data_IF_033770559321
#
_entry.id   IF_033770559321
#
_cell.length_a   1.000
_cell.length_b   1.000
_cell.length_c   1.000
_cell.angle_alpha   90.00
_cell.angle_beta   90.00
_cell.angle_gamma   90.00
#
_symmetry.space_group_name_H-M   'P 1'
#
loop_
_entity.id
_entity.type
_entity.pdbx_description
1 polymer ?
#
# COMPACT_ATOMS: atom_id res chain seq x y z
N UNK A 1 -1.30 -8.04 22.89
CA UNK A 1 -0.74 -6.89 22.26
C UNK A 1 -1.99 -6.91 21.37
N UNK A 2 -2.19 -5.60 21.20
CA UNK A 2 -3.71 -5.10 20.59
C UNK A 2 -3.01 -4.71 19.27
N UNK A 3 -4.28 -4.85 18.34
CA UNK A 3 -3.68 -4.35 16.72
C UNK A 3 -4.87 -4.25 16.27
N UNK A 4 -5.04 -2.89 16.29
CA UNK A 4 -6.28 -2.07 15.48
C UNK A 4 -6.02 -1.71 14.09
N UNK A 5 -7.18 -2.55 13.30
CA UNK A 5 -7.65 -2.28 12.16
C UNK A 5 -6.80 -3.82 11.09
N UNK A 6 -7.88 -4.31 10.24
CA UNK A 6 -7.82 -5.85 9.72
C UNK A 6 -7.48 -5.36 8.47
N UNK A 7 -7.14 -4.45 8.14
CA UNK A 7 -6.16 -4.48 6.75
C UNK A 7 -4.90 -5.03 6.52
N UNK A 8 -4.67 -5.55 4.87
CA UNK A 8 -3.34 -6.18 4.91
C UNK A 8 -2.06 -6.08 6.30
N UNK A 9 -1.97 -4.31 7.01
CA UNK A 9 -0.75 -4.04 7.58
C UNK A 9 -1.31 -4.44 8.92
N UNK A 10 -2.45 -4.40 9.09
CA UNK A 10 -2.18 -4.75 10.50
C UNK A 10 -2.71 -6.41 10.37
N UNK A 11 -2.95 -7.48 9.42
CA UNK A 11 -2.70 -8.35 8.78
C UNK A 11 -1.56 -9.31 9.11
N UNK A 12 -0.76 -8.05 8.32
CA UNK A 12 0.52 -8.41 8.35
C UNK A 12 1.57 -8.54 9.92
N UNK A 13 0.89 -7.25 10.80
CA UNK A 13 1.87 -7.60 11.65
C UNK A 13 1.28 -8.81 12.91
N UNK A 14 0.00 -8.87 12.82
CA UNK A 14 -0.63 -10.02 13.66
C UNK A 14 0.14 -11.49 13.22
N UNK A 15 0.56 -11.63 11.68
CA UNK A 15 1.24 -12.73 11.52
C UNK A 15 2.67 -12.81 11.89
N UNK A 16 3.18 -11.65 11.58
CA UNK A 16 4.69 -11.26 11.89
C UNK A 16 5.46 -11.70 13.82
N UNK A 17 4.54 -10.80 14.40
CA UNK A 17 4.56 -10.78 16.04
C UNK A 17 3.67 -11.93 16.69
N UNK A 18 2.84 -12.28 15.92
CA UNK A 18 2.42 -14.31 16.63
C UNK A 18 3.81 -15.37 16.28
N UNK A 19 4.27 -15.12 15.24
CA UNK A 19 5.58 -15.99 14.91
C UNK A 19 6.71 -15.18 15.83
N UNK A 20 6.66 -14.44 16.28
CA UNK A 20 7.87 -13.46 17.28
C UNK A 20 7.42 -13.96 18.65
N UNK A 21 5.83 -14.69 18.94
CA UNK A 21 5.72 -15.39 20.22
C UNK A 21 5.07 -14.47 20.75
N UNK A 22 4.26 -13.06 20.21
CA UNK A 22 3.52 -12.61 20.93
C UNK A 22 1.96 -13.17 20.72
N UNK A 23 0.67 -12.69 21.55
CA UNK A 23 -0.58 -12.91 21.02
C UNK A 23 -1.07 -11.98 20.98
N UNK A 24 -1.15 -11.74 19.46
CA UNK A 24 -2.10 -10.57 19.10
C UNK A 24 -3.82 -10.59 18.93
N UNK A 25 -4.23 -9.46 19.55
CA UNK A 25 -5.56 -9.63 18.99
C UNK A 25 -5.97 -8.77 18.08
N UNK A 26 -6.20 -8.59 16.70
CA UNK A 26 -7.02 -8.04 15.62
C UNK A 26 -8.61 -7.59 16.10
N UNK A 27 -8.37 -6.09 16.15
CA UNK A 27 -9.86 -5.43 16.42
C UNK A 27 -9.96 -4.51 14.85
N UNK A 28 -11.12 -4.98 14.10
CA UNK A 28 -11.44 -4.76 13.45
C UNK A 28 -13.12 -3.76 13.28
N UNK A 29 -13.33 -3.17 12.90
CA UNK A 29 -14.74 -1.93 12.67
C UNK A 29 -15.72 -3.14 11.82
N UNK A 30 -15.48 -3.45 11.13
CA UNK A 30 -16.30 -4.03 9.70
C UNK A 30 -16.78 -5.10 10.17
N UNK A 31 -17.92 -5.63 9.88
CA UNK A 31 -18.63 -7.02 10.61
C UNK A 31 -18.42 -7.81 9.48
N UNK A 32 -17.43 -7.43 8.58
CA UNK A 32 -17.12 -8.82 7.45
C UNK A 32 -15.67 -8.25 6.98
N UNK A 33 -14.72 -9.01 6.92
CA UNK A 33 -13.27 -8.22 6.13
C UNK A 33 -13.39 -8.13 4.56
N UNK A 34 -14.00 -7.27 3.89
CA UNK A 34 -14.14 -7.22 2.94
C UNK A 34 -12.72 -6.04 2.13
N UNK A 35 -12.16 -6.57 1.45
CA UNK A 35 -11.17 -5.13 0.73
C UNK A 35 -11.66 -4.74 -1.17
N UNK A 36 -11.74 -3.81 -0.94
CA UNK A 36 -12.20 -2.72 -2.15
C UNK A 36 -10.77 -3.18 -3.27
N UNK A 37 -11.25 -4.29 -4.48
CA UNK A 37 -10.74 -4.52 -5.67
C UNK A 37 -9.75 -3.81 -6.32
N UNK A 38 -8.72 -3.58 -5.63
CA UNK A 38 -7.63 -2.77 -6.79
C UNK A 38 -6.44 -4.20 -6.92
N UNK A 39 -5.71 -3.70 -7.87
CA UNK A 39 -4.53 -4.43 -8.33
C UNK A 39 -3.41 -3.55 -7.18
N UNK A 40 -2.54 -4.08 -6.71
CA UNK A 40 -1.07 -3.70 -6.06
C UNK A 40 -0.16 -4.17 -6.74
N UNK A 41 1.54 -3.44 -6.28
CA UNK A 41 2.45 -4.05 -7.19
C UNK A 41 3.21 -4.73 -5.85
N UNK A 42 3.96 -6.01 -5.91
CA UNK A 42 5.15 -6.08 -4.90
C UNK A 42 6.06 -6.71 -5.33
N UNK A 43 7.26 -5.13 -4.73
CA UNK A 43 8.49 -5.04 -5.39
C UNK A 43 9.68 -6.32 -4.49
N UNK A 44 10.75 -6.62 -4.98
CA UNK A 44 11.12 -7.82 -4.52
C UNK A 44 11.46 -7.78 -2.50
N UNK A 45 11.20 -6.43 -1.79
CA UNK A 45 11.53 -6.02 -0.61
C UNK A 45 10.44 -6.70 -0.23
N UNK A 46 9.38 -6.75 -0.52
CA UNK A 46 8.00 -7.32 -0.55
C UNK A 46 7.81 -8.54 -0.21
N UNK A 47 8.20 -9.22 -1.52
CA UNK A 47 8.10 -10.49 -1.76
C UNK A 47 9.11 -11.16 -0.46
N UNK A 48 10.12 -11.04 -0.91
CA UNK A 48 10.97 -11.59 0.36
C UNK A 48 10.40 -11.51 1.61
N UNK A 49 9.57 -10.50 2.27
CA UNK A 49 9.84 -10.89 3.48
C UNK A 49 8.18 -11.84 3.96
N UNK A 50 6.86 -11.76 2.41
CA UNK A 50 6.49 -12.54 2.46
C UNK A 50 6.93 -14.06 2.59
N UNK A 51 7.66 -14.24 1.77
CA UNK A 51 8.26 -15.47 1.39
C UNK A 51 9.22 -16.34 2.76
N UNK A 52 9.59 -15.28 3.47
CA UNK A 52 10.72 -15.65 5.21
C UNK A 52 8.94 -16.00 5.35
N UNK A 53 7.73 -15.55 5.50
CA UNK A 53 6.86 -16.02 6.69
C UNK A 53 5.91 -17.53 5.51
N UNK A 54 6.59 -17.87 5.09
CA UNK A 54 5.80 -18.99 4.62
C UNK A 54 4.67 -18.59 3.74
N UNK A 55 5.13 -17.80 2.89
CA UNK A 55 3.51 -17.44 2.12
C UNK A 55 4.25 -17.50 0.37
N UNK A 56 5.00 -18.15 0.26
CA UNK A 56 6.16 -18.43 -1.42
C UNK A 56 4.97 -18.85 -2.08
N UNK A 57 4.73 -20.00 -2.17
CA UNK A 57 3.10 -21.15 -2.61
C UNK A 57 2.03 -20.21 -2.81
N UNK A 58 1.29 -19.68 -1.29
CA UNK A 58 0.16 -18.96 -1.54
C UNK A 58 0.27 -17.46 -2.55
N UNK A 59 1.25 -17.23 -2.62
CA UNK A 59 1.60 -15.62 -3.75
C UNK A 59 1.70 -16.06 -5.21
N UNK A 60 2.45 -17.36 -5.42
CA UNK A 60 2.38 -17.85 -6.79
C UNK A 60 1.02 -18.18 -7.08
N UNK A 61 0.13 -18.80 -6.22
CA UNK A 61 -1.52 -19.35 -6.88
C UNK A 61 -2.43 -17.68 -7.19
N UNK A 62 -1.77 -16.96 -6.56
CA UNK A 62 -2.59 -15.58 -6.60
C UNK A 62 -2.12 -14.13 -7.39
N UNK A 63 -0.51 -14.40 -7.83
CA UNK A 63 -0.10 -13.63 -7.99
C UNK A 63 0.13 -13.60 -9.96
N UNK A 64 0.46 -12.92 -10.28
CA UNK A 64 1.28 -12.60 -11.70
C UNK A 64 2.71 -11.92 -11.46
N UNK A 65 3.75 -12.79 -12.57
CA UNK A 65 5.26 -12.41 -12.50
C UNK A 65 5.25 -11.32 -13.78
N UNK A 66 5.13 -9.79 -13.96
CA UNK A 66 5.49 -9.21 -15.39
C UNK A 66 6.76 -9.60 -15.26
N UNK A 67 7.16 -9.46 -16.61
CA UNK A 67 9.08 -9.66 -17.47
C UNK A 67 9.46 -8.74 -17.42
N UNK A 68 8.70 -7.04 -17.58
CA UNK A 68 9.10 -5.87 -17.32
C UNK A 68 7.90 -4.66 -17.13
N UNK A 69 8.38 -4.05 -16.95
CA UNK A 69 7.75 -2.73 -16.33
C UNK A 69 7.75 -1.15 -17.61
N UNK A 70 7.16 -0.97 -18.80
CA UNK A 70 7.29 0.00 -19.94
C UNK A 70 6.75 1.13 -19.08
N UNK A 71 7.20 2.20 -19.37
CA UNK A 71 6.67 3.14 -18.82
C UNK A 71 6.90 4.43 -21.08
N UNK A 72 5.70 4.80 -20.49
CA UNK A 72 5.27 5.07 -22.04
C UNK A 72 4.77 7.22 -21.83
N UNK A 73 4.97 7.34 -22.76
CA UNK A 73 4.47 8.77 -22.32
C UNK A 73 3.07 9.10 -23.25
N UNK A 74 1.90 9.87 -22.99
CA UNK A 74 0.49 9.72 -22.91
C UNK A 74 0.44 10.24 -24.36
N UNK A 75 1.03 11.25 -25.31
CA UNK A 75 0.59 11.90 -26.19
C UNK A 75 1.31 11.22 -27.28
N UNK A 76 2.36 11.01 -26.86
CA UNK A 76 3.29 10.04 -28.33
C UNK A 76 2.56 8.57 -28.38
N UNK A 77 2.85 7.67 -27.29
CA UNK A 77 2.27 6.58 -27.64
C UNK A 77 4.13 6.01 -27.20
N UNK A 78 5.32 6.61 -27.47
CA UNK A 78 6.14 6.07 -27.25
C UNK A 78 6.58 5.63 -25.93
N UNK A 79 7.43 4.51 -25.83
CA UNK A 79 8.07 3.55 -24.88
C UNK A 79 9.49 4.65 -24.65
N UNK A 80 9.50 5.34 -23.45
CA UNK A 80 10.54 6.00 -22.94
C UNK A 80 11.45 5.69 -21.87
N UNK A 81 11.22 4.24 -21.00
CA UNK A 81 12.28 3.85 -20.44
C UNK A 81 11.59 2.47 -20.00
N UNK A 82 12.18 1.09 -20.22
CA UNK A 82 11.92 -0.08 -19.57
C UNK A 82 13.11 -0.50 -18.59
N UNK A 83 11.84 -1.16 -17.62
CA UNK A 83 12.79 -2.02 -16.27
C UNK A 83 12.69 -3.53 -16.40
N UNK A 84 13.60 -4.03 -16.82
CA UNK A 84 13.34 -5.50 -16.64
C UNK A 84 12.58 -6.11 -15.19
N UNK A 85 12.27 -6.77 -15.25
CA UNK A 85 11.82 -7.43 -13.99
C UNK A 85 11.99 -9.18 -14.01
N UNK A 86 11.19 -9.81 -13.50
CA UNK A 86 11.13 -11.41 -13.79
C UNK A 86 12.27 -11.99 -13.57
N UNK A 87 12.94 -12.64 -13.99
CA UNK A 87 14.38 -13.22 -13.05
C UNK A 87 15.17 -12.10 -13.22
N UNK A 88 15.58 -10.98 -14.01
CA UNK A 88 16.28 -9.90 -13.11
C UNK A 88 16.23 -9.55 -11.58
N UNK A 89 14.92 -9.32 -11.64
CA UNK A 89 14.52 -9.43 -9.87
C UNK A 89 15.05 -10.23 -9.23
N UNK A 90 14.32 -11.55 -9.71
CA UNK A 90 15.17 -12.43 -8.85
C UNK A 90 16.43 -12.95 -8.58
N UNK A 91 17.36 -12.73 -9.83
CA UNK A 91 18.76 -12.40 -9.62
C UNK A 91 19.69 -11.25 -9.12
N UNK A 92 18.84 -9.82 -9.21
CA UNK A 92 19.52 -8.54 -8.44
C UNK A 92 19.22 -8.57 -6.61
N UNK A 93 18.35 -9.43 -6.52
CA UNK A 93 17.07 -8.39 -5.35
C UNK A 93 16.88 -10.06 -4.23
N UNK A 94 16.94 -11.48 -5.17
CA UNK A 94 16.49 -12.37 -4.18
C UNK A 94 15.17 -12.92 -4.03
N UNK A 95 14.06 -12.25 -5.06
CA UNK A 95 13.32 -12.23 -5.05
C UNK A 95 12.33 -12.15 -5.92
N UNK A 96 11.60 -12.21 -6.23
CA UNK A 96 10.42 -11.90 -7.85
C UNK A 96 9.60 -10.18 -7.33
N UNK A 97 9.25 -9.95 -8.39
CA UNK A 97 8.57 -9.00 -8.62
C UNK A 97 7.18 -9.30 -8.94
N UNK A 98 6.11 -9.04 -7.86
CA UNK A 98 4.31 -9.77 -8.47
C UNK A 98 3.57 -8.34 -8.79
N UNK A 99 2.87 -9.15 -9.06
CA UNK A 99 1.45 -7.88 -9.31
C UNK A 99 0.18 -8.85 -8.79
N UNK A 100 -0.42 -8.31 -8.00
CA UNK A 100 -1.67 -9.15 -7.41
C UNK A 100 -2.92 -8.51 -7.06
N UNK A 101 -4.05 -8.81 -6.85
CA UNK A 101 -4.83 -8.12 -6.66
C UNK A 101 -5.05 -8.32 -5.10
N UNK A 102 -5.11 -7.03 -4.59
CA UNK A 102 -5.80 -6.77 -2.97
C UNK A 102 -6.66 -7.61 -2.00
N UNK A 103 -7.23 -8.01 -2.56
CA UNK A 103 -8.24 -9.25 -1.84
C UNK A 103 -7.75 -10.37 -1.54
N UNK A 104 -6.64 -10.74 -2.74
CA UNK A 104 -6.14 -12.34 -2.99
C UNK A 104 -4.95 -12.11 -1.52
N UNK A 105 -4.66 -10.97 -1.79
CA UNK A 105 -3.32 -10.79 -0.54
C UNK A 105 -3.64 -10.96 0.71
N UNK A 106 -5.20 -9.98 0.78
CA UNK A 106 -5.24 -9.98 2.25
C UNK A 106 -6.02 -11.19 2.86
N UNK A 107 -6.55 -12.68 1.60
CA UNK A 107 -7.05 -13.47 1.91
C UNK A 107 -6.33 -14.63 2.40
N UNK A 108 -4.90 -14.46 1.84
CA UNK A 108 -3.90 -15.05 2.50
C UNK A 108 -3.39 -14.75 3.53
N UNK A 109 -3.00 -13.81 3.86
CA UNK A 109 -2.55 -13.37 4.99
C UNK A 109 -3.62 -14.10 6.21
N UNK A 110 -5.06 -13.71 5.83
CA UNK A 110 -5.97 -14.17 6.51
C UNK A 110 -6.06 -15.50 6.94
N UNK A 111 -6.20 -16.14 5.97
CA UNK A 111 -6.04 -17.86 6.14
C UNK A 111 -4.69 -17.99 6.47
N UNK A 112 -3.58 -17.62 6.49
CA UNK A 112 -2.41 -17.91 7.77
C UNK A 112 -2.64 -17.73 8.62
N UNK A 113 -2.72 -16.88 9.54
CA UNK A 113 -3.10 -16.73 10.64
C UNK A 113 -4.25 -17.42 11.42
N UNK A 114 -5.66 -17.81 10.70
CA UNK A 114 -6.54 -18.62 11.18
C UNK A 114 -5.99 -19.94 11.46
N UNK A 115 -5.00 -20.33 10.36
CA UNK A 115 -4.23 -21.66 10.34
C UNK A 115 -3.47 -21.89 11.24
N UNK A 116 -2.92 -20.68 11.86
CA UNK A 116 -1.65 -21.24 12.48
C UNK A 116 -2.30 -21.06 14.15
N UNK A 117 -2.85 -19.99 14.36
CA UNK A 117 -3.80 -19.99 15.66
C UNK A 117 -3.22 -19.00 16.23
N UNK A 118 -2.28 -17.83 15.73
CA UNK A 118 -1.22 -17.18 16.38
C UNK A 118 -1.65 -16.01 16.60
N UNK A 119 -3.02 -15.89 16.41
CA UNK A 119 -3.31 -14.27 16.49
C UNK A 119 -5.28 -14.45 16.99
N UNK A 120 -5.87 -13.55 17.37
CA UNK A 120 -7.45 -13.87 17.70
C UNK A 120 -7.76 -12.06 16.49
N UNK A 121 -9.17 -12.52 16.06
CA UNK A 121 -9.83 -11.66 15.18
C UNK A 121 -10.54 -11.67 15.48
N UNK A 122 -11.26 -10.40 16.00
CA UNK A 122 -12.53 -9.88 16.48
C UNK A 122 -13.26 -8.50 15.33
N UNK A 123 -13.94 -9.43 14.33
CA UNK A 123 -14.84 -8.04 13.94
C UNK A 123 -15.61 -7.50 14.57
N UNK A 124 -16.47 -6.42 13.88
CA UNK A 124 -17.62 -5.70 14.62
C UNK A 124 -16.62 -4.57 15.61
N UNK A 125 -15.87 -4.29 16.18
CA UNK A 125 -14.78 -3.69 17.10
C UNK A 125 -14.50 -2.92 16.70
N UNK A 126 -14.71 -2.24 17.51
CA UNK A 126 -14.45 -0.63 16.77
C UNK A 126 -13.45 -0.06 18.38
N UNK A 127 -12.18 0.36 18.39
CA UNK A 127 -11.67 1.48 19.62
C UNK A 127 -11.99 2.84 19.20
N UNK A 128 -12.59 3.42 19.86
CA UNK A 128 -12.93 5.19 20.51
C UNK A 128 -11.94 5.81 20.98
N UNK A 129 -11.29 4.80 22.30
CA UNK A 129 -10.75 5.51 23.34
C UNK A 129 -9.29 4.59 24.04
N UNK A 130 -8.66 5.34 24.07
CA UNK A 130 -7.52 4.71 24.93
C UNK A 130 -6.69 5.60 26.19
N UNK A 131 -6.87 4.73 27.36
CA UNK A 131 -5.87 5.31 28.26
C UNK A 131 -4.23 4.60 28.21
N UNK A 132 -3.12 5.06 28.88
CA UNK A 132 -2.07 4.21 29.35
C UNK A 132 -1.04 4.70 30.88
N UNK A 133 -0.61 3.47 30.95
CA UNK A 133 -0.30 4.03 32.40
C UNK A 133 0.65 3.30 32.65
N UNK A 134 1.33 3.15 33.58
CA UNK A 134 2.53 1.91 33.90
C UNK A 134 2.76 0.59 33.82
N UNK A 135 0.96 0.50 34.11
CA UNK A 135 0.53 -0.71 34.24
C UNK A 135 0.44 -1.74 32.72
N UNK A 136 -0.29 -0.59 31.82
CA UNK A 136 -0.72 -1.02 30.51
C UNK A 136 -1.63 -0.30 29.56
N UNK A 137 -2.31 -0.79 29.21
CA UNK A 137 -2.91 -0.42 28.33
C UNK A 137 -4.71 -0.42 28.61
N UNK A 138 -5.54 0.22 28.73
CA UNK A 138 -7.12 0.29 28.56
C UNK A 138 -7.74 0.98 27.46
N UNK A 139 -8.33 0.20 26.66
CA UNK A 139 -9.37 0.96 25.45
C UNK A 139 -10.45 0.76 25.66
N UNK A 140 -11.33 1.41 25.54
CA UNK A 140 -12.61 2.04 25.16
C UNK A 140 -13.02 1.39 23.60
N UNK A 141 -14.70 1.21 23.32
CA UNK A 141 -15.14 1.31 22.24
C UNK A 141 -16.32 0.86 22.50
N UNK A 142 -17.06 0.19 21.11
CA UNK A 142 -18.24 -0.73 21.10
C UNK A 142 -17.52 -2.20 20.70
N UNK A 143 -18.17 -3.14 21.01
CA UNK A 143 -18.32 -4.68 21.04
C UNK A 143 -16.61 -4.99 21.62
N UNK A 144 -16.19 -4.62 22.08
CA UNK A 144 -14.65 -4.74 22.55
C UNK A 144 -15.08 -5.57 23.42
N UNK A 145 -14.29 -6.91 23.56
CA UNK A 145 -13.96 -7.73 24.94
C UNK A 145 -13.88 -7.17 26.12
N UNK A 146 -14.35 -8.09 27.46
CA UNK A 146 -14.41 -6.94 28.87
C UNK A 146 -13.04 -7.47 29.04
N UNK A 147 -12.37 -8.58 28.95
CA UNK A 147 -10.70 -8.48 29.06
C UNK A 147 -9.86 -6.92 28.74
N UNK A 148 -10.50 -6.46 27.26
CA UNK A 148 -9.66 -5.49 27.26
C UNK A 148 -10.05 -3.87 27.70
N UNK A 149 -11.39 -3.85 27.83
CA UNK A 149 -12.16 -2.58 28.54
C UNK A 149 -11.64 -2.25 29.94
N UNK A 150 -11.59 -3.75 30.97
CA UNK A 150 -11.12 -3.02 32.24
C UNK A 150 -9.38 -3.37 32.05
N UNK A 151 -8.82 -2.62 32.70
CA UNK A 151 -7.25 -2.09 32.76
C UNK A 151 -6.21 -3.33 32.65
N UNK A 152 -6.58 -4.02 31.23
CA UNK A 152 -6.00 -4.88 30.85
C UNK A 152 -4.64 -4.60 31.13
N UNK A 153 -3.57 -5.23 31.81
CA UNK A 153 -2.46 -5.13 31.11
C UNK A 153 -1.90 -5.82 29.69
N UNK A 154 -2.26 -5.15 28.81
CA UNK A 154 -2.31 -5.51 27.38
C UNK A 154 -0.91 -4.70 27.35
N UNK A 155 0.16 -4.89 27.19
CA UNK A 155 1.53 -4.80 26.91
C UNK A 155 1.73 -3.51 25.74
N UNK A 156 1.06 -3.74 24.66
CA UNK A 156 0.97 -2.49 23.61
C UNK A 156 0.13 -2.51 23.11
N UNK A 157 -0.27 -1.19 22.40
CA UNK A 157 -0.90 -1.41 21.24
C UNK A 157 -0.41 -0.80 19.95
N UNK A 158 -1.05 -0.99 18.48
CA UNK A 158 -0.57 -0.97 17.09
C UNK A 158 -1.89 -0.65 16.39
N UNK A 159 -1.34 0.92 16.16
CA UNK A 159 -2.59 1.21 15.22
C UNK A 159 -2.35 0.90 13.38
N UNK A 160 -3.07 -0.09 12.75
CA UNK A 160 -3.07 -0.33 11.22
C UNK A 160 -4.16 0.18 10.53
N UNK A 161 -4.98 1.32 11.39
CA UNK A 161 -6.26 1.45 11.22
C UNK A 161 -6.26 3.14 9.73
N UNK A 162 -5.43 2.76 9.29
CA UNK A 162 -5.18 3.43 7.78
C UNK A 162 -5.29 5.06 7.58
N UNK A 163 -5.21 4.98 6.78
CA UNK A 163 -5.35 6.95 6.10
C UNK A 163 -6.05 8.00 7.56
N UNK A 164 -7.62 7.80 7.96
CA UNK A 164 -8.20 8.02 8.60
C UNK A 164 -7.80 7.56 10.08
N UNK A 165 -7.05 7.07 10.68
CA UNK A 165 -6.73 6.50 11.66
C UNK A 165 -7.34 7.15 13.13
N UNK A 166 -7.97 6.72 14.22
CA UNK A 166 -8.70 7.61 15.14
C UNK A 166 -7.38 7.21 16.09
N UNK A 167 -6.00 6.07 15.95
CA UNK A 167 -5.15 5.82 17.42
C UNK A 167 -3.67 6.60 16.89
N UNK A 168 -3.84 7.52 15.82
CA UNK A 168 -2.52 8.38 15.35
C UNK A 168 -2.77 9.20 16.59
N UNK A 169 -3.93 9.77 16.70
CA UNK A 169 -4.56 10.66 18.21
C UNK A 169 -3.49 10.59 18.95
N UNK A 170 -3.44 9.09 19.27
CA UNK A 170 -2.39 9.03 20.44
C UNK A 170 -1.04 9.35 21.12
N UNK A 171 -1.00 9.48 19.44
CA UNK A 171 0.69 9.27 19.25
C UNK A 171 1.40 10.47 19.01
N UNK A 172 0.63 11.46 18.01
CA UNK A 172 0.76 12.53 17.56
C UNK A 172 -0.60 13.44 17.53
N UNK A 173 -0.41 14.91 17.50
CA UNK A 173 -1.42 15.90 17.68
C UNK A 173 -2.37 15.52 16.15
N UNK A 174 -3.94 15.29 16.95
CA UNK A 174 -4.67 15.36 15.56
C UNK A 174 -4.30 16.09 14.10
N UNK A 175 -4.62 15.90 13.52
CA UNK A 175 -4.42 16.52 11.87
C UNK A 175 -5.02 15.71 11.40
N UNK A 176 -6.02 16.78 10.44
CA UNK A 176 -6.84 15.87 9.17
C UNK A 176 -5.70 15.56 7.89
N UNK A 177 -5.97 14.52 7.23
CA UNK A 177 -5.17 14.06 6.01
C UNK A 177 -5.27 15.38 4.71
N UNK A 178 -4.43 15.21 4.13
CA UNK A 178 -3.98 16.45 2.97
C UNK A 178 -4.89 16.01 1.84
N UNK A 179 -5.99 16.64 1.18
CA UNK A 179 -6.10 16.48 0.09
C UNK A 179 -5.47 16.93 -1.26
N UNK A 180 -4.94 15.78 -1.82
CA UNK A 180 -3.45 16.20 -3.06
C UNK A 180 -4.86 17.14 -4.05
N UNK A 181 -5.64 17.05 -4.61
CA UNK A 181 -6.62 17.28 -5.72
C UNK A 181 -6.26 16.60 -6.89
N UNK A 182 -5.58 14.96 -6.34
CA UNK A 182 -5.81 14.16 -7.50
C UNK A 182 -6.78 12.94 -7.13
N UNK A 183 -7.20 12.50 -8.35
CA UNK A 183 -8.19 11.48 -8.85
C UNK A 183 -7.76 10.13 -9.22
N UNK A 184 -7.85 9.09 -8.07
CA UNK A 184 -7.89 7.63 -8.79
C UNK A 184 -8.86 7.28 -8.95
N UNK A 185 -9.19 7.03 -10.75
CA UNK A 185 -9.90 6.12 -12.22
C UNK A 185 -9.33 4.88 -11.33
N UNK A 186 -10.25 4.07 -11.17
CA UNK A 186 -10.15 2.21 -11.10
C UNK A 186 -11.03 1.01 -12.04
N UNK A 187 -10.30 0.49 -12.17
CA UNK A 187 -10.96 -0.98 -12.82
C UNK A 187 -10.15 -2.34 -12.99
N UNK A 188 -11.45 -3.27 -13.16
CA UNK A 188 -10.83 -4.64 -12.98
C UNK A 188 -11.43 -4.89 -14.22
N UNK A 189 -10.66 -5.54 -15.38
CA UNK A 189 -11.31 -5.79 -16.35
C UNK A 189 -11.27 -7.68 -17.06
N UNK A 190 -11.85 -8.50 -16.69
CA UNK A 190 -11.23 -9.55 -17.23
C UNK A 190 -10.52 -9.25 -18.32
N UNK A 191 -9.62 -10.45 -18.44
CA UNK A 191 -8.57 -10.35 -19.81
C UNK A 191 -9.34 -11.06 -20.95
N UNK A 192 -10.12 -12.00 -21.02
CA UNK A 192 -10.91 -12.52 -21.60
C UNK A 192 -11.98 -11.75 -22.69
N UNK A 193 -12.09 -10.21 -22.18
CA UNK A 193 -12.99 -9.52 -22.66
C UNK A 193 -12.63 -8.56 -23.46
N UNK A 194 -11.37 -8.63 -23.45
CA UNK A 194 -10.19 -7.49 -24.14
C UNK A 194 -9.53 -8.27 -25.15
N UNK A 195 -9.80 -7.11 -26.38
CA UNK A 195 -9.69 -7.79 -27.79
C UNK A 195 -8.14 -7.99 -27.41
N UNK A 196 -7.57 -9.35 -28.35
CA UNK A 196 -6.28 -9.78 -28.35
C UNK A 196 -5.18 -9.21 -28.38
N UNK A 197 -5.22 -8.24 -29.36
CA UNK A 197 -4.05 -7.31 -29.37
C UNK A 197 -4.02 -6.20 -28.52
N UNK A 198 -5.15 -6.14 -27.55
CA UNK A 198 -4.79 -4.81 -26.59
C UNK A 198 -4.56 -6.13 -25.05
N UNK A 199 -4.44 -6.93 -24.90
CA UNK A 199 -4.06 -7.97 -23.63
C UNK A 199 -2.76 -7.21 -23.33
N UNK A 200 -2.28 -7.15 -22.08
CA UNK A 200 -1.47 -7.02 -21.24
C UNK A 200 -0.58 -8.14 -20.62
N UNK A 201 0.50 -8.65 -20.81
CA UNK A 201 1.66 -9.61 -20.23
C UNK A 201 2.61 -8.64 -19.38
N UNK A 202 2.47 -7.28 -19.10
CA UNK A 202 3.73 -6.66 -18.42
C UNK A 202 3.53 -5.41 -17.78
N UNK A 203 3.32 -4.64 -16.65
CA UNK A 203 3.56 -3.57 -16.25
C UNK A 203 3.77 -2.75 -17.27
N UNK A 204 2.41 -1.38 -17.50
CA UNK A 204 2.43 -0.56 -18.23
C UNK A 204 2.05 1.25 -17.64
N UNK A 205 3.29 2.16 -17.75
CA UNK A 205 3.14 2.92 -16.86
C UNK A 205 3.11 4.26 -17.73
N UNK A 206 1.57 4.69 -18.23
CA UNK A 206 1.79 5.87 -18.98
C UNK A 206 1.84 7.43 -18.19
N UNK A 207 2.66 8.10 -18.35
CA UNK A 207 3.05 9.66 -17.78
C UNK A 207 2.92 10.45 -18.97
N UNK A 208 2.23 11.59 -18.53
CA UNK A 208 2.24 12.65 -19.25
C UNK A 208 1.38 14.15 -18.59
N UNK A 209 1.02 15.18 -19.54
CA UNK A 209 0.34 16.26 -18.47
C UNK A 209 -0.95 16.02 -17.98
N UNK A 210 -0.81 16.52 -16.48
CA UNK A 210 -1.74 16.02 -15.71
C UNK A 210 -2.57 14.65 -15.86
N UNK A 211 -1.78 13.87 -16.27
CA UNK A 211 -2.43 12.06 -16.28
C UNK A 211 -1.42 11.13 -16.10
N UNK A 212 -1.60 10.67 -15.51
CA UNK A 212 -0.55 9.05 -15.23
C UNK A 212 -1.82 7.50 -15.43
N UNK A 213 -1.68 6.78 -16.01
CA UNK A 213 -1.89 5.46 -16.33
C UNK A 213 -1.16 4.34 -15.60
N UNK A 214 -1.50 3.13 -14.87
CA UNK A 214 -0.82 2.17 -14.55
C UNK A 214 -1.65 1.21 -15.26
N UNK A 215 -1.47 -0.22 -15.84
CA UNK A 215 -2.34 -1.05 -16.22
C UNK A 215 -1.30 -2.27 -16.27
N UNK A 216 -1.74 -3.33 -15.78
CA UNK A 216 -1.05 -4.46 -15.16
C UNK A 216 -1.73 -5.82 -15.34
N UNK A 217 -1.53 -7.15 -15.48
CA UNK A 217 -2.53 -8.02 -15.10
C UNK A 217 -2.02 -8.35 -13.66
N UNK A 218 -3.40 -8.78 -12.98
CA UNK A 218 -3.32 -9.55 -11.89
C UNK A 218 -4.59 -11.01 -11.66
N UNK A 219 -4.33 -11.36 -10.61
CA UNK A 219 -4.65 -13.09 -10.77
C UNK A 219 -4.52 -14.15 -11.37
N UNK A 220 -3.06 -13.98 -11.80
CA UNK A 220 -2.10 -15.44 -12.67
C UNK A 220 -2.63 -14.94 -13.69
N UNK A 221 -3.15 -12.81 -14.26
CA UNK A 221 -3.17 -12.76 -15.84
C UNK A 221 -4.49 -12.66 -16.01
N UNK A 222 -5.61 -13.75 -15.01
CA UNK A 222 -7.11 -13.56 -15.72
C UNK A 222 -7.73 -12.05 -15.70
N UNK A 223 -6.84 -11.10 -15.26
CA UNK A 223 -7.80 -9.77 -14.77
C UNK A 223 -6.84 -8.67 -15.13
N UNK A 224 -7.19 -7.38 -15.72
CA UNK A 224 -6.30 -6.70 -16.07
C UNK A 224 -6.78 -5.67 -15.20
N UNK A 225 -5.69 -4.86 -14.26
CA UNK A 225 -5.96 -4.24 -13.50
C UNK A 225 -5.62 -2.29 -13.97
N UNK A 226 -5.94 -1.51 -14.31
CA UNK A 226 -6.74 -0.05 -14.55
C UNK A 226 -6.22 0.77 -13.63
N UNK A 227 -5.56 1.67 -13.55
CA UNK A 227 -5.89 2.98 -12.68
C UNK A 227 -4.84 4.00 -13.42
N UNK A 228 -5.93 5.42 -13.50
CA UNK A 228 -5.79 6.58 -13.74
C UNK A 228 -6.00 7.47 -12.94
N UNK A 229 -4.89 8.48 -12.76
CA UNK A 229 -4.93 9.18 -11.40
C UNK A 229 -4.97 10.50 -12.73
N UNK A 230 -5.91 11.24 -12.14
CA UNK A 230 -5.80 12.95 -13.18
C UNK A 230 -6.36 14.19 -11.99
N UNK A 231 -6.16 15.21 -12.56
CA UNK A 231 -6.25 16.11 -11.13
C UNK A 231 -7.88 16.48 -11.43
N UNK A 232 -8.59 16.70 -10.14
CA UNK A 232 -9.82 17.06 -9.94
C UNK A 232 -10.39 18.04 -8.99
N UNK A 233 -11.28 18.24 -8.94
CA UNK A 233 -12.20 18.35 -7.61
C UNK A 233 -12.53 17.64 -6.79
N UNK A 234 -12.38 17.08 -5.36
CA UNK A 234 -12.61 15.88 -4.78
C UNK A 234 -13.85 15.60 -4.44
N UNK A 235 -14.58 14.43 -4.62
CA UNK A 235 -15.76 14.07 -4.07
C UNK A 235 -16.24 14.72 -2.84
N UNK A 236 -17.56 15.15 -2.32
CA UNK A 236 -18.27 15.69 -1.14
C UNK A 236 -17.62 14.64 0.34
N UNK A 237 -17.26 13.06 -0.18
CA UNK A 237 -17.22 12.34 1.38
C UNK A 237 -15.64 11.95 0.79
N UNK A 238 -14.80 12.14 1.64
CA UNK A 238 -13.37 11.66 1.50
C UNK A 238 -13.32 10.57 1.88
N UNK A 239 -13.51 10.02 3.00
CA UNK A 239 -13.39 9.08 3.51
C UNK A 239 -14.19 7.39 2.96
N UNK A 240 -15.35 7.57 2.15
CA UNK A 240 -15.66 7.11 0.87
C UNK A 240 -14.82 6.62 0.08
N UNK A 241 -14.15 5.05 0.21
CA UNK A 241 -13.31 4.28 -0.79
C UNK A 241 -13.75 3.72 -2.14
N UNK A 242 -15.04 4.14 -2.10
CA UNK A 242 -15.92 3.49 -3.57
C UNK A 242 -16.99 4.24 -4.29
N UNK A 243 -16.47 5.76 -4.63
CA UNK A 243 -17.39 6.67 -5.39
C UNK A 243 -17.45 5.85 -6.87
N UNK A 244 -18.70 6.08 -7.44
CA UNK A 244 -19.08 5.70 -8.94
C UNK A 244 -18.25 7.00 -9.52
N UNK A 245 -17.09 6.46 -10.46
CA UNK A 245 -16.56 7.08 -11.50
C UNK A 245 -17.26 8.09 -12.57
N UNK A 246 -17.62 9.09 -13.19
CA UNK A 246 -17.73 9.12 -14.27
C UNK A 246 -17.10 9.29 -15.46
N UNK A 247 -17.23 8.48 -16.75
CA UNK A 247 -15.97 7.95 -17.37
C UNK A 247 -16.11 9.48 -18.61
N UNK A 248 -16.90 10.44 -18.62
CA UNK A 248 -17.01 11.75 -19.49
C UNK A 248 -16.01 12.65 -18.55
N UNK A 249 -16.02 12.72 -17.27
CA UNK A 249 -15.41 14.00 -15.87
C UNK A 249 -13.85 13.19 -16.76
N UNK A 250 -13.90 11.82 -16.39
CA UNK A 250 -12.36 11.19 -16.40
C UNK A 250 -11.29 11.89 -17.71
N UNK A 251 -12.60 11.51 -18.82
CA UNK A 251 -11.98 12.03 -20.36
C UNK A 251 -11.75 13.09 -20.38
N UNK A 252 -13.01 14.41 -20.25
CA UNK A 252 -12.40 15.71 -19.55
C UNK A 252 -11.05 16.05 -18.92
N UNK A 253 -10.70 15.15 -17.52
CA UNK A 253 -9.80 15.58 -17.21
C UNK A 253 -8.02 15.12 -17.57
N UNK A 254 -8.19 14.14 -18.71
CA UNK A 254 -7.50 13.21 -19.10
C UNK A 254 -6.80 14.48 -20.37
N UNK A 255 -7.33 15.22 -20.82
CA UNK A 255 -7.41 15.73 -22.36
C UNK A 255 -6.52 14.63 -23.42
N UNK A 256 -5.91 15.75 -23.95
CA UNK A 256 -5.95 14.47 -25.25
C UNK A 256 -4.83 13.57 -25.06
N UNK A 257 -4.70 11.98 -25.41
CA UNK A 257 -4.13 11.02 -25.63
C UNK A 257 -3.95 10.62 -26.47
N UNK A 258 -2.81 9.34 -26.63
CA UNK A 258 -2.39 8.45 -27.57
C UNK A 258 -3.73 7.84 -27.86
N UNK A 259 -3.57 6.97 -29.27
CA UNK A 259 -4.91 6.18 -29.72
C UNK A 259 -4.80 4.92 -28.74
N UNK A 260 -3.94 4.53 -28.68
CA UNK A 260 -3.58 3.28 -28.02
C UNK A 260 -4.37 3.19 -26.15
N UNK A 261 -3.44 4.35 -25.23
CA UNK A 261 -4.48 4.40 -24.29
C UNK A 261 -5.55 4.63 -24.23
N UNK A 262 -6.08 5.49 -25.14
CA UNK A 262 -7.93 5.78 -24.83
C UNK A 262 -8.06 4.52 -25.74
N UNK A 263 -8.06 3.62 -26.26
CA UNK A 263 -8.43 2.47 -27.04
C UNK A 263 -8.72 1.79 -25.47
N UNK A 264 -7.18 1.49 -24.71
CA UNK A 264 -7.33 0.41 -23.71
C UNK A 264 -8.69 1.06 -22.93
N UNK A 265 -8.75 2.25 -22.74
CA UNK A 265 -9.41 2.55 -21.49
C UNK A 265 -10.77 3.02 -21.93
N UNK A 266 -11.44 2.92 -23.26
CA UNK A 266 -12.38 2.44 -23.50
C UNK A 266 -13.49 1.62 -23.28
N UNK A 267 -12.57 0.28 -23.05
CA UNK A 267 -13.07 -1.44 -23.02
C UNK A 267 -13.58 -1.49 -21.66
N UNK A 268 -13.44 -0.27 -20.19
CA UNK A 268 -13.81 -0.41 -19.00
C UNK A 268 -15.42 0.02 -19.24
N UNK A 269 -15.56 -0.86 -18.82
CA UNK A 269 -17.47 -0.76 -18.83
C UNK A 269 -17.77 0.57 -17.44
N UNK A 270 -17.31 0.16 -16.26
CA UNK A 270 -17.42 0.93 -15.16
C UNK A 270 -16.20 1.37 -14.52
N UNK A 271 -16.18 2.91 -13.75
CA UNK A 271 -14.92 3.26 -12.99
C UNK A 271 -15.46 3.06 -11.56
N UNK A 272 -14.19 2.87 -10.69
CA UNK A 272 -14.98 4.00 -9.19
C UNK A 272 -13.88 4.22 -9.16
N UNK A 273 -14.04 5.42 -8.01
CA UNK A 273 -13.04 6.97 -7.97
C UNK A 273 -13.09 6.79 -6.32
N UNK A 274 -11.71 7.58 -6.17
CA UNK A 274 -11.56 7.79 -4.76
C UNK A 274 -10.49 9.22 -4.95
N UNK A 275 -10.75 10.40 -3.90
CA UNK A 275 -9.62 11.20 -3.99
C UNK A 275 -8.42 10.42 -3.12
N UNK A 276 -7.03 10.98 -3.54
CA UNK A 276 -5.92 11.18 -3.42
C UNK A 276 -5.80 12.01 -1.97
N UNK A 277 -5.66 11.48 -0.75
CA UNK A 277 -5.40 11.99 0.47
C UNK A 277 -3.64 11.33 0.77
N UNK A 278 -3.20 12.50 1.66
CA UNK A 278 -1.58 12.07 1.85
C UNK A 278 -1.20 12.65 3.35
N UNK A 279 -0.28 12.35 3.83
CA UNK A 279 0.25 13.27 5.25
C UNK A 279 2.11 14.07 4.74
N UNK A 280 1.66 14.49 5.11
CA UNK A 280 3.43 15.14 5.26
C UNK A 280 4.18 13.96 5.53
N UNK A 281 5.55 13.57 5.03
CA UNK A 281 6.71 12.91 5.16
C UNK A 281 6.61 12.68 6.70
N UNK A 282 7.03 11.57 7.36
CA UNK A 282 7.26 11.80 9.17
C UNK A 282 8.48 12.37 9.31
N UNK A 283 9.05 12.53 10.23
CA UNK A 283 10.02 13.95 10.66
C UNK A 283 11.11 12.89 12.09
N UNK A 284 10.60 12.19 12.14
CA UNK A 284 11.30 10.96 13.26
C UNK A 284 10.35 9.80 14.11
N UNK A 285 11.35 8.88 14.85
CA UNK A 285 10.32 8.17 15.73
C UNK A 285 9.04 8.71 16.33
N UNK A 286 9.32 9.81 16.83
CA UNK A 286 7.90 9.94 17.51
C UNK A 286 7.00 10.21 17.03
N UNK A 287 6.75 10.15 15.87
CA UNK A 287 5.50 9.86 15.39
C UNK A 287 4.77 8.85 14.37
N UNK A 288 5.71 7.70 15.06
CA UNK A 288 5.75 6.55 15.04
C UNK A 288 5.50 5.68 16.16
N UNK A 289 6.08 6.16 17.40
CA UNK A 289 5.55 5.80 18.73
C UNK A 289 5.63 6.23 20.15
N UNK A 290 4.80 5.82 20.79
CA UNK A 290 4.79 6.96 22.08
C UNK A 290 4.24 5.86 22.98
N UNK A 291 5.13 5.41 23.60
CA UNK A 291 5.15 4.34 25.16
C UNK A 291 4.51 3.26 24.82
N UNK A 292 3.68 2.79 25.24
CA UNK A 292 2.72 1.87 25.00
C UNK A 292 1.82 0.82 23.19
N UNK A 293 2.33 2.41 22.54
CA UNK A 293 1.72 3.02 21.12
C UNK A 293 2.38 2.64 20.00
N UNK A 294 2.12 2.35 19.40
CA UNK A 294 2.76 2.44 17.90
C UNK A 294 1.85 2.45 16.86
N UNK A 295 2.12 2.84 15.42
CA UNK A 295 1.24 3.13 14.10
C UNK A 295 2.32 2.45 13.30
N UNK A 296 1.63 1.71 12.39
CA UNK A 296 2.14 1.09 11.30
C UNK A 296 1.21 1.38 9.79
N UNK A 297 2.10 1.24 8.95
CA UNK A 297 1.31 1.28 7.26
C UNK A 297 1.00 3.15 7.45
N UNK A 298 -0.11 3.12 6.70
CA UNK A 298 -1.00 4.01 6.41
C UNK A 298 -1.65 4.96 7.93
N UNK A 299 -1.50 4.27 8.63
CA UNK A 299 -1.42 5.23 9.80
C UNK A 299 -0.21 5.90 10.79
N UNK A 300 0.70 5.43 10.08
CA UNK A 300 1.60 6.39 10.68
C UNK A 300 2.22 7.50 9.47
N UNK A 301 2.28 6.63 8.24
CA UNK A 301 2.94 7.03 6.75
C UNK A 301 1.90 7.03 5.32
N UNK A 302 0.96 7.58 5.29
CA UNK A 302 0.13 7.27 3.97
C UNK A 302 1.30 7.84 3.02
N UNK A 303 1.13 7.44 1.81
CA UNK A 303 1.48 7.84 0.84
C UNK A 303 0.82 8.09 -0.83
N UNK A 304 1.02 8.36 -1.66
CA UNK A 304 0.71 8.09 -2.81
C UNK A 304 0.91 6.88 -3.66
N UNK A 305 0.05 6.95 -4.29
CA UNK A 305 0.46 5.29 -5.32
C UNK A 305 1.40 5.96 -5.94
N UNK A 306 2.29 6.32 -6.19
CA UNK A 306 3.15 6.84 -7.20
C UNK A 306 4.54 5.85 -7.57
N UNK A 307 4.75 5.50 -6.65
CA UNK A 307 6.04 3.99 -5.80
C UNK A 307 5.40 2.98 -5.83
N UNK A 308 4.14 2.56 -5.41
CA UNK A 308 3.37 1.54 -4.97
C UNK A 308 3.88 0.61 -4.33
N UNK A 309 4.21 1.45 -3.11
CA UNK A 309 4.83 0.91 -2.11
C UNK A 309 3.72 1.04 -1.08
N UNK A 310 2.58 1.69 -0.50
CA UNK A 310 1.73 1.71 0.41
C UNK A 310 1.87 0.22 0.94
N UNK A 311 1.11 -0.96 0.81
CA UNK A 311 1.38 -2.42 1.30
C UNK A 311 2.45 -2.67 1.52
N UNK A 312 3.52 -2.60 0.84
CA UNK A 312 5.00 -2.67 1.28
C UNK A 312 5.30 -2.30 2.10
N UNK A 313 5.60 -1.03 2.37
CA UNK A 313 5.95 -0.45 3.40
C UNK A 313 5.20 -1.05 4.78
N UNK A 314 3.73 -1.15 5.00
CA UNK A 314 3.36 -1.91 5.96
C UNK A 314 3.86 -3.26 6.02
N UNK A 315 4.18 -3.91 5.12
CA UNK A 315 4.27 -5.39 5.46
C UNK A 315 6.00 -5.46 6.07
N UNK A 316 7.00 -4.35 5.50
CA UNK A 316 8.12 -4.08 6.18
C UNK A 316 8.25 -3.63 7.94
N UNK A 317 7.12 -2.43 8.06
CA UNK A 317 6.97 -2.39 8.98
C UNK A 317 6.49 -3.56 10.27
N UNK A 318 5.49 -4.29 9.84
CA UNK A 318 5.23 -5.53 10.43
C UNK A 318 6.39 -6.25 10.63
N UNK A 319 7.64 -7.04 9.70
CA UNK A 319 8.51 -7.41 10.17
C UNK A 319 9.71 -6.55 11.07
N UNK A 320 9.85 -5.38 10.97
CA UNK A 320 10.52 -4.80 11.81
C UNK A 320 9.23 -4.63 13.58
N UNK A 321 8.53 -4.49 13.28
CA UNK A 321 7.74 -4.89 14.82
C UNK A 321 7.73 -6.56 15.74
N UNK A 322 8.14 -7.37 14.40
CA UNK A 322 8.23 -8.35 15.16
C UNK A 322 9.22 -8.89 15.27
N UNK A 323 10.76 -8.55 14.79
CA UNK A 323 11.98 -8.23 15.47
C UNK A 323 12.38 -7.59 16.74
N UNK A 324 11.35 -6.56 16.50
CA UNK A 324 11.53 -5.66 17.89
C UNK A 324 11.12 -6.22 18.79
N UNK A 325 10.03 -6.47 18.44
CA UNK A 325 9.01 -7.47 20.00
C UNK A 325 9.77 -8.92 20.38
N UNK A 326 10.19 -9.14 19.36
CA UNK A 326 11.35 -10.33 20.11
C UNK A 326 12.03 -10.62 21.05
N UNK A 327 12.44 -9.11 21.23
CA UNK A 327 13.56 -8.18 21.99
C UNK A 327 12.55 -8.56 23.71
N UNK A 328 12.92 -9.67 24.49
CA UNK A 328 12.51 -10.48 25.59
C UNK A 328 13.04 -9.45 26.98
N UNK A 329 14.45 -9.33 26.67
CA UNK A 329 15.20 -7.87 27.45
C UNK A 329 14.91 -6.65 27.45
N UNK A 330 14.16 -6.04 26.76
CA UNK A 330 13.70 -5.28 26.90
C UNK A 330 12.45 -4.40 26.99
N UNK A 331 12.23 -3.41 27.79
CA UNK A 331 10.87 -3.27 28.30
C UNK A 331 9.75 -2.99 27.08
N UNK A 332 8.39 -3.00 27.09
CA UNK A 332 7.23 -2.61 26.05
C UNK A 332 7.62 -1.43 25.08
N UNK A 333 8.06 -0.26 25.89
CA UNK A 333 8.30 1.01 25.21
C UNK A 333 9.56 0.81 24.48
N UNK A 334 10.29 0.54 24.81
CA UNK A 334 11.47 0.30 24.57
C UNK A 334 11.70 -0.37 22.80
N UNK A 335 10.83 -1.49 22.56
CA UNK A 335 10.47 -2.33 22.00
C UNK A 335 10.15 -1.52 20.22
N UNK A 336 8.73 -1.20 20.90
CA UNK A 336 8.26 0.02 20.36
C UNK A 336 9.25 1.35 19.42
N UNK A 337 9.92 1.82 20.70
CA UNK A 337 10.48 2.96 20.42
C UNK A 337 11.64 2.60 19.09
N UNK A 338 12.69 1.09 19.62
CA UNK A 338 13.73 0.42 18.41
C UNK A 338 12.72 0.57 17.21
N UNK A 339 11.38 -0.16 17.52
CA UNK A 339 10.83 -0.41 15.84
C UNK A 339 10.74 1.35 15.22
N UNK A 340 10.00 2.02 15.66
CA UNK A 340 9.97 3.52 15.25
C UNK A 340 11.20 4.18 14.50
N UNK A 341 12.82 3.91 15.65
CA UNK A 341 13.49 4.08 15.21
C UNK A 341 14.09 3.28 14.08
N UNK A 342 14.27 2.52 14.05
CA UNK A 342 14.44 1.49 12.45
C UNK A 342 13.48 1.84 11.25
N UNK A 343 12.40 2.06 11.09
CA UNK A 343 11.86 2.86 9.99
C UNK A 343 11.66 3.79 9.82
N UNK A 344 11.11 4.91 10.85
CA UNK A 344 11.00 6.48 10.16
C UNK A 344 11.59 6.89 9.05
N UNK A 345 13.04 6.75 9.17
CA UNK A 345 13.76 7.45 8.53
C UNK A 345 13.57 6.80 6.33
N UNK A 346 13.50 5.58 6.55
CA UNK A 346 13.19 5.01 5.44
C UNK A 346 11.97 4.77 4.55
N UNK A 347 10.53 5.10 5.67
CA UNK A 347 9.12 5.45 5.25
C UNK A 347 8.80 7.31 5.04
N UNK A 348 10.00 8.00 5.22
CA UNK A 348 9.56 8.93 5.18
C UNK A 348 10.55 9.74 3.82
N UNK A 349 11.75 8.46 3.39
CA UNK A 349 12.06 8.86 1.75
C UNK A 349 11.38 8.21 0.99
N UNK A 350 10.60 7.20 1.81
CA UNK A 350 9.61 6.53 0.39
C UNK A 350 8.08 7.34 0.38
N UNK A 351 8.01 8.03 1.22
CA UNK A 351 6.93 8.97 1.38
C UNK A 351 7.36 10.15 -0.10
N UNK A 352 8.51 10.44 0.41
CA UNK A 352 9.36 11.82 -0.09
C UNK A 352 9.82 11.73 -1.82
N UNK A 353 9.74 10.05 -2.26
CA UNK A 353 10.45 9.81 -3.61
C UNK A 353 8.72 9.87 -4.07
N UNK A 354 7.67 8.62 -3.28
CA UNK A 354 6.51 9.20 -4.15
C UNK A 354 6.11 10.34 -4.46
N UNK A 355 6.07 11.51 -3.77
CA UNK A 355 5.40 12.12 -4.03
C UNK A 355 6.18 13.71 -5.03
N UNK A 356 7.58 13.48 -5.11
CA UNK A 356 8.62 13.59 -6.09
C UNK A 356 8.09 13.02 -7.76
N UNK A 357 7.89 11.92 -7.35
CA UNK A 357 7.64 10.93 -9.59
C UNK A 357 6.49 11.11 -9.24
N UNK A 358 5.40 11.86 -8.39
CA UNK A 358 4.22 12.03 -8.68
C UNK A 358 4.31 13.61 -9.79
N UNK A 359 5.54 14.35 -9.55
CA UNK A 359 5.58 15.73 -9.86
C UNK A 359 6.34 15.13 -11.43
N UNK A 360 7.54 14.41 -11.32
CA UNK A 360 8.16 14.09 -12.67
C UNK A 360 7.20 12.86 -13.61
N UNK A 361 6.02 12.62 -13.02
CA UNK A 361 5.10 12.15 -13.99
C UNK A 361 4.23 13.00 -14.90
N UNK A 362 4.02 14.14 -13.95
CA UNK A 362 2.68 15.31 -14.93
C UNK A 362 3.51 16.05 -15.28
N UNK A 363 4.99 16.18 -15.45
CA UNK A 363 5.43 17.43 -16.01
C UNK A 363 5.42 17.74 -17.60
N UNK A 364 5.24 19.17 -17.64
CA UNK A 364 4.33 19.40 -18.83
C UNK A 364 5.54 20.59 -19.75
N UNK A 365 5.27 20.93 -21.51
CA UNK A 365 6.22 21.24 -21.95
C UNK A 365 7.66 20.63 -22.33
N UNK A 366 8.86 21.60 -22.30
CA UNK A 366 10.21 21.02 -22.32
C UNK A 366 10.61 20.45 -21.08
N UNK A 367 9.90 20.75 -19.90
CA UNK A 367 10.50 19.78 -18.63
C UNK A 367 9.83 18.10 -19.05
N UNK A 368 8.94 17.99 -19.65
CA UNK A 368 8.32 16.82 -20.16
C UNK A 368 9.29 15.93 -21.57
N UNK A 369 9.84 17.06 -22.38
CA UNK A 369 10.59 16.40 -23.32
C UNK A 369 11.92 16.17 -22.62
N UNK A 370 12.41 16.73 -21.91
CA UNK A 370 13.79 16.89 -20.82
C UNK A 370 13.58 15.19 -20.44
N UNK A 371 12.45 15.14 -19.46
CA UNK A 371 12.44 13.93 -18.95
C UNK A 371 12.41 12.49 -19.60
N UNK A 372 11.76 13.06 -20.81
CA UNK A 372 11.71 11.43 -21.94
C UNK A 372 12.68 11.52 -22.15
N UNK A 373 13.75 12.36 -22.68
CA UNK A 373 15.43 12.19 -23.08
C UNK A 373 15.96 11.41 -21.93
N UNK A 374 15.94 12.06 -20.86
CA UNK A 374 16.65 11.04 -19.66
C UNK A 374 16.44 9.98 -19.80
N UNK A 375 15.18 9.39 -19.74
CA UNK A 375 14.77 8.24 -19.64
C UNK A 375 15.21 7.48 -20.70
N UNK A 376 15.20 7.85 -21.87
CA UNK A 376 15.52 7.09 -22.86
C UNK A 376 16.78 7.04 -23.20
N UNK A 377 17.93 7.72 -23.01
CA UNK A 377 19.41 7.99 -22.80
C UNK A 377 19.36 7.23 -21.56
N UNK A 378 19.13 7.32 -20.25
CA UNK A 378 20.06 6.35 -19.30
C UNK A 378 18.91 5.29 -18.80
N UNK A 379 18.02 4.67 -19.43
CA UNK A 379 17.38 3.98 -19.28
C UNK A 379 17.12 3.05 -17.87
N UNK A 380 16.87 2.10 -18.13
CA UNK A 380 17.24 0.83 -17.01
C UNK A 380 17.55 1.94 -15.66
N UNK A 381 18.97 2.52 -15.09
CA UNK A 381 19.61 2.84 -13.62
C UNK A 381 18.17 4.02 -13.47
N UNK A 382 17.47 4.36 -14.19
CA UNK A 382 17.21 5.73 -13.63
C UNK A 382 15.46 5.71 -12.62
N UNK A 383 15.00 4.11 -13.54
CA UNK A 383 13.80 3.65 -13.29
C UNK A 383 14.28 2.51 -11.91
N UNK A 384 14.98 1.85 -12.50
CA UNK A 384 15.06 0.89 -10.75
C UNK A 384 15.48 1.34 -9.55
N UNK A 385 15.08 0.79 -8.62
CA UNK A 385 15.29 1.80 -6.97
C UNK A 385 16.09 0.92 -5.91
N UNK A 386 17.18 0.48 -6.36
CA UNK A 386 17.82 -0.48 -5.76
C UNK A 386 17.80 -0.68 -3.84
N UNK A 387 18.15 0.87 -3.67
CA UNK A 387 17.77 1.07 -2.50
C UNK A 387 16.13 0.68 -1.64
N UNK A 388 15.17 0.58 -2.30
CA UNK A 388 14.37 0.25 -2.22
C UNK A 388 14.20 -1.41 -1.96
N UNK A 389 14.45 -2.18 -3.46
CA UNK A 389 14.06 -3.45 -3.72
C UNK A 389 15.17 -4.28 -3.07
N UNK A 390 15.88 -3.88 -2.73
CA UNK A 390 17.31 -4.58 -1.68
C UNK A 390 16.46 -4.62 -0.39
N UNK A 391 15.63 -4.10 0.05
CA UNK A 391 14.60 -4.29 1.56
C UNK A 391 15.43 -3.40 2.63
N UNK A 392 15.40 -3.34 3.65
CA UNK A 392 15.70 -2.52 5.45
C UNK A 392 16.79 -3.94 5.30
#
# INVERSE_FOLDING_TARGET
>A
MIIVGGGIGGLAAALACGQAGARPQVLERAATFSEVGAGIQMGPNVTRTLHAWGLAEDLQEIGFVPRKLDAKDTQTGQIIGTLRLGQRSLDTYGAPYFTVHRADLHRVLLKKIMSSGQAELRLDSEVQGLQQNADGIQISGTNLPASLTELSKSAAMVGADGLWSKTRQFVVPPTAPRVTGLLAYRALVPMQSIPEKLRLQDVNVWVGPRVHAVLYPVKCGEYLNLVVVVQGPPPASLDDWDHAGNKQDLEAAMGPIHADLRNMLAIVPAWRLWPLCDRPPIKGPHEMAKGRIALLGDAAHPMRPFLAQGAGMAIEDAAELARSWARADLQVEDRLQMYAQARWARNAQVQQRSIRNGQIFHLQGPLRWGRNAAMKLMGEPLMDVPWLYAGP
#
